data_IF_644444806474
#
_entry.id   IF_644444806474
#
_cell.length_a   1.000
_cell.length_b   1.000
_cell.length_c   1.000
_cell.angle_alpha   90.00
_cell.angle_beta   90.00
_cell.angle_gamma   90.00
#
_symmetry.space_group_name_H-M   'P 1'
#
loop_
_entity.id
_entity.type
_entity.pdbx_description
1 polymer ?
#
# COMPACT_ATOMS: atom_id res chain seq x y z
N UNK A 1 -0.67 -24.76 -4.31
CA UNK A 1 0.40 -25.38 -5.17
C UNK A 1 1.53 -25.33 -5.07
N UNK A 2 2.44 -26.44 -4.76
CA UNK A 2 3.83 -27.00 -4.27
C UNK A 2 4.37 -26.66 -6.15
N UNK A 3 5.81 -26.36 -5.91
CA UNK A 3 6.05 -26.24 -7.79
C UNK A 3 7.36 -27.28 -7.69
N UNK A 4 8.20 -27.70 -8.59
CA UNK A 4 9.61 -28.23 -8.50
C UNK A 4 10.45 -26.85 -7.97
N UNK A 5 11.15 -27.67 -7.07
CA UNK A 5 12.04 -26.75 -6.54
C UNK A 5 12.04 -25.51 -5.12
N UNK A 6 10.31 -25.91 -4.74
CA UNK A 6 9.92 -24.93 -3.21
C UNK A 6 10.35 -25.33 -2.20
N UNK A 7 10.57 -24.77 -1.42
CA UNK A 7 10.77 -25.23 -0.21
C UNK A 7 9.87 -24.43 0.88
N UNK A 8 9.63 -25.37 1.89
CA UNK A 8 8.96 -24.43 3.16
C UNK A 8 9.35 -23.04 3.04
N UNK A 9 10.76 -22.73 3.04
CA UNK A 9 11.09 -21.04 3.42
C UNK A 9 10.80 -20.17 2.03
N UNK A 10 11.35 -20.97 1.31
CA UNK A 10 10.49 -20.29 -0.29
C UNK A 10 9.11 -19.88 -0.18
N UNK A 11 8.25 -20.75 0.18
CA UNK A 11 6.90 -20.91 -0.06
C UNK A 11 6.43 -19.81 1.55
N UNK A 12 7.09 -19.85 2.83
CA UNK A 12 6.56 -19.09 3.25
C UNK A 12 7.17 -17.54 3.73
N UNK A 13 8.03 -17.18 2.81
CA UNK A 13 8.47 -15.91 1.77
C UNK A 13 7.89 -15.58 0.78
N UNK A 14 7.26 -16.42 0.00
CA UNK A 14 6.23 -15.93 -1.60
C UNK A 14 4.91 -16.04 -0.91
N UNK A 15 4.68 -15.97 0.26
CA UNK A 15 3.21 -15.74 1.05
C UNK A 15 3.62 -14.56 2.13
N UNK A 16 4.91 -14.07 2.83
CA UNK A 16 4.69 -13.44 4.22
C UNK A 16 4.12 -14.25 5.19
N UNK A 17 4.48 -15.26 5.22
CA UNK A 17 3.85 -15.94 6.41
C UNK A 17 5.08 -17.06 7.00
N UNK A 18 4.95 -16.63 8.04
CA UNK A 18 6.53 -18.01 9.27
C UNK A 18 6.07 -18.85 8.63
N UNK A 19 7.52 -20.20 8.94
CA UNK A 19 7.17 -21.06 8.93
C UNK A 19 6.45 -21.96 9.93
N UNK A 20 6.75 -21.42 10.93
CA UNK A 20 5.15 -21.60 11.89
C UNK A 20 4.34 -21.66 11.91
N UNK A 21 3.45 -20.13 11.53
CA UNK A 21 2.25 -20.12 10.90
C UNK A 21 1.66 -21.13 9.36
N UNK A 22 2.70 -21.33 8.55
CA UNK A 22 1.68 -22.19 7.19
C UNK A 22 2.20 -23.81 8.27
N UNK A 23 2.95 -24.17 8.38
CA UNK A 23 2.67 -25.26 9.24
C UNK A 23 1.52 -25.38 10.25
N UNK A 24 0.79 -24.42 10.84
CA UNK A 24 0.07 -24.25 11.91
C UNK A 24 -1.54 -24.57 10.72
N UNK A 25 -0.98 -24.08 9.80
CA UNK A 25 -1.96 -23.98 8.75
C UNK A 25 -2.84 -25.19 7.85
N UNK A 26 -1.47 -25.70 7.96
CA UNK A 26 -1.16 -27.03 6.88
C UNK A 26 -0.57 -28.45 8.10
N UNK A 27 -1.35 -28.41 9.03
CA UNK A 27 -1.15 -29.76 9.97
C UNK A 27 -1.05 -31.53 9.48
N UNK A 28 -0.32 -31.85 9.32
CA UNK A 28 0.21 -32.96 8.63
C UNK A 28 1.21 -32.94 7.57
N UNK A 29 1.64 -31.50 7.46
CA UNK A 29 2.65 -31.14 6.14
C UNK A 29 3.86 -32.05 6.76
N UNK A 30 4.29 -33.13 5.98
CA UNK A 30 5.89 -33.41 6.10
C UNK A 30 6.76 -32.28 5.78
N UNK A 31 7.70 -31.84 7.20
CA UNK A 31 8.77 -31.02 6.02
C UNK A 31 9.73 -31.14 5.60
N UNK A 32 10.23 -32.76 5.93
CA UNK A 32 11.40 -33.20 5.03
C UNK A 32 10.72 -33.25 3.51
N UNK A 33 9.59 -33.73 3.03
CA UNK A 33 9.05 -34.10 1.65
C UNK A 33 8.04 -33.40 1.47
N UNK A 34 7.99 -31.98 0.69
CA UNK A 34 7.38 -31.30 -0.41
C UNK A 34 7.29 -31.71 -1.52
N UNK A 35 5.62 -32.81 -1.74
CA UNK A 35 5.50 -33.21 -3.00
C UNK A 35 4.84 -32.21 -3.91
N UNK A 36 5.54 -32.43 -5.04
CA UNK A 36 5.18 -31.34 -6.44
C UNK A 36 3.72 -31.69 -6.49
N UNK A 37 2.67 -30.53 -6.84
CA UNK A 37 1.70 -30.30 -7.04
C UNK A 37 0.74 -30.98 -5.84
N UNK A 38 1.41 -30.67 -4.35
CA UNK A 38 0.11 -31.46 -3.30
C UNK A 38 0.03 -29.19 -3.16
N UNK A 39 -1.54 -29.17 -2.66
CA UNK A 39 -1.76 -28.27 -2.19
C UNK A 39 -1.49 -27.55 -0.74
N UNK A 40 -0.77 -26.40 -0.61
CA UNK A 40 -1.07 -26.04 0.72
C UNK A 40 -1.56 -24.91 1.14
N UNK A 41 -2.14 -24.60 2.16
CA UNK A 41 -2.74 -23.68 2.70
C UNK A 41 -2.08 -22.38 2.77
N UNK A 42 -2.55 -21.39 2.21
CA UNK A 42 -1.39 -20.10 2.83
C UNK A 42 -2.34 -18.69 3.28
N UNK A 43 -3.43 -19.23 3.69
CA UNK A 43 -4.58 -18.26 4.39
C UNK A 43 -5.66 -19.20 5.49
N UNK A 44 -6.02 -18.89 6.41
CA UNK A 44 -6.89 -19.22 6.81
C UNK A 44 -8.16 -18.88 5.87
N UNK A 45 -8.83 -19.63 5.73
CA UNK A 45 -10.35 -19.46 5.19
C UNK A 45 -11.22 -18.78 6.82
N UNK A 46 -11.79 -17.50 5.99
CA UNK A 46 -12.66 -17.16 7.38
C UNK A 46 -14.03 -17.40 6.92
N UNK A 47 -14.92 -18.36 7.51
CA UNK A 47 -16.22 -18.64 7.45
C UNK A 47 -16.84 -17.57 7.15
N UNK A 48 -17.53 -16.93 6.10
CA UNK A 48 -18.88 -16.16 6.22
C UNK A 48 -18.19 -14.51 5.55
N UNK A 49 -17.20 -14.92 4.64
CA UNK A 49 -17.61 -13.53 3.49
C UNK A 49 -17.06 -14.05 1.94
N UNK A 50 -18.08 -13.41 0.82
CA UNK A 50 -18.20 -13.84 -0.18
C UNK A 50 -17.11 -13.78 -0.58
N UNK A 51 -17.01 -15.13 -1.87
CA UNK A 51 -15.69 -14.79 -2.64
C UNK A 51 -15.72 -13.60 -3.35
N UNK A 52 -15.04 -12.52 -3.45
CA UNK A 52 -14.84 -11.60 -4.81
C UNK A 52 -14.16 -12.41 -6.09
N UNK A 53 -15.21 -13.08 -6.86
CA UNK A 53 -14.49 -12.90 -8.07
C UNK A 53 -13.88 -11.97 -8.60
N UNK A 54 -12.64 -12.05 -8.57
CA UNK A 54 -12.03 -11.05 -10.10
C UNK A 54 -12.02 -11.65 -11.64
N UNK A 55 -13.07 -11.36 -11.76
CA UNK A 55 -14.28 -11.69 -13.21
C UNK A 55 -13.09 -10.58 -13.53
N UNK A 56 -11.86 -10.41 -14.35
CA UNK A 56 -11.18 -10.32 -15.46
C UNK A 56 -11.95 -9.85 -16.75
N UNK A 57 -12.80 -8.80 -17.06
CA UNK A 57 -13.28 -8.62 -17.78
C UNK A 57 -12.85 -7.42 -19.02
N UNK A 58 -12.04 -8.06 -20.04
CA UNK A 58 -11.67 -7.30 -20.97
C UNK A 58 -11.73 -5.54 -21.19
N UNK A 59 -11.10 -5.60 -21.09
CA UNK A 59 -11.44 -3.86 -20.81
C UNK A 59 -11.64 -3.18 -21.92
N UNK A 60 -12.48 -3.14 -22.22
CA UNK A 60 -13.78 -2.71 -23.46
C UNK A 60 -13.23 -1.05 -23.43
N UNK A 61 -13.33 0.07 -24.28
CA UNK A 61 -13.39 1.55 -24.04
C UNK A 61 -14.27 1.95 -23.57
N UNK A 62 -15.12 1.66 -22.11
CA UNK A 62 -16.45 2.35 -21.83
C UNK A 62 -15.82 2.45 -20.28
N UNK A 63 -15.83 4.06 -20.13
CA UNK A 63 -15.65 4.58 -18.69
C UNK A 63 -16.31 3.74 -17.68
N UNK A 64 -15.15 3.18 -16.70
CA UNK A 64 -15.33 2.87 -15.54
C UNK A 64 -16.29 3.84 -14.40
N UNK A 65 -17.47 4.09 -14.42
CA UNK A 65 -17.45 5.34 -12.97
C UNK A 65 -16.98 4.52 -12.02
N UNK A 66 -16.52 5.48 -11.33
CA UNK A 66 -15.75 4.77 -9.88
C UNK A 66 -16.92 4.84 -8.96
N UNK A 67 -17.17 4.60 -7.61
CA UNK A 67 -18.21 5.26 -6.84
C UNK A 67 -17.04 6.35 -6.34
N UNK A 68 -18.48 7.53 -6.44
CA UNK A 68 -17.96 8.58 -5.97
C UNK A 68 -17.04 9.27 -4.94
N UNK A 69 -16.34 10.07 -5.35
CA UNK A 69 -15.39 9.89 -4.17
C UNK A 69 -15.98 10.71 -3.04
N UNK A 70 -15.97 10.13 -1.95
CA UNK A 70 -16.02 11.37 -0.30
C UNK A 70 -15.37 12.81 -0.65
N UNK A 71 -16.50 13.68 -0.63
CA UNK A 71 -16.39 14.76 -0.37
C UNK A 71 -15.50 15.41 0.63
N UNK A 72 -14.60 15.87 0.14
CA UNK A 72 -13.48 15.90 1.47
C UNK A 72 -14.19 17.65 2.21
N UNK A 73 -15.62 18.01 2.35
CA UNK A 73 -15.85 19.06 2.75
C UNK A 73 -15.54 19.63 3.87
N UNK A 74 -15.04 20.90 4.03
CA UNK A 74 -15.33 21.29 5.43
C UNK A 74 -16.14 21.07 6.11
N UNK A 75 -16.00 20.03 7.42
CA UNK A 75 -17.26 20.18 8.37
C UNK A 75 -18.02 18.87 8.36
N UNK A 76 -17.51 17.58 8.15
CA UNK A 76 -18.14 16.68 8.00
C UNK A 76 -16.68 15.63 8.88
N UNK A 77 -17.43 14.60 9.51
CA UNK A 77 -16.53 13.88 10.41
C UNK A 77 -15.39 12.99 9.75
N UNK A 78 -14.18 13.24 10.11
CA UNK A 78 -12.73 12.90 10.05
C UNK A 78 -13.16 11.25 9.62
N UNK A 79 -13.16 10.45 8.59
CA UNK A 79 -12.84 9.03 8.98
C UNK A 79 -11.66 8.27 9.42
N UNK A 80 -11.68 7.82 11.18
CA UNK A 80 -10.15 7.32 11.64
C UNK A 80 -11.16 7.20 13.34
N UNK A 81 -12.23 7.51 13.29
CA UNK A 81 -12.98 6.68 14.67
C UNK A 81 -12.95 5.65 15.30
N UNK A 82 -12.60 4.47 14.52
CA UNK A 82 -11.93 3.75 14.63
C UNK A 82 -10.73 3.18 15.23
N UNK A 83 -9.72 3.85 15.54
CA UNK A 83 -8.64 4.38 16.28
C UNK A 83 -7.74 4.19 14.88
N UNK A 84 -7.72 3.94 14.30
CA UNK A 84 -6.39 4.66 13.28
C UNK A 84 -6.16 6.20 13.22
N UNK A 85 -5.07 6.26 13.19
CA UNK A 85 -4.70 7.18 13.27
C UNK A 85 -4.40 8.01 11.60
N UNK A 86 -4.37 7.65 11.07
CA UNK A 86 -4.39 7.63 9.82
C UNK A 86 -5.24 7.75 8.15
N UNK A 87 -5.74 8.37 7.40
CA UNK A 87 -6.46 7.80 6.82
C UNK A 87 -6.14 7.41 5.12
N UNK A 88 -6.50 7.06 4.38
CA UNK A 88 -5.97 6.81 2.90
C UNK A 88 -5.39 7.66 2.01
N UNK A 89 -4.38 7.96 1.31
CA UNK A 89 -3.73 8.99 1.19
C UNK A 89 -4.43 9.27 -0.58
N UNK A 90 -4.83 8.30 -1.05
CA UNK A 90 -5.61 8.50 -2.38
C UNK A 90 -6.12 7.52 -2.78
N UNK A 91 -7.34 8.01 -3.50
CA UNK A 91 -7.91 6.94 -3.99
C UNK A 91 -7.19 5.86 -5.23
N UNK A 92 -8.13 4.77 -5.35
CA UNK A 92 -7.59 4.19 -6.64
C UNK A 92 -7.21 2.37 -6.16
N UNK A 93 -7.01 1.49 -7.11
CA UNK A 93 -6.49 0.01 -7.23
C UNK A 93 -5.65 0.13 -6.06
N UNK A 94 -5.65 -0.75 -5.09
CA UNK A 94 -4.53 -1.31 -4.65
C UNK A 94 -3.84 -2.33 -5.62
N UNK A 95 -3.04 -1.74 -6.04
CA UNK A 95 -1.83 -2.27 -7.01
C UNK A 95 -0.72 -3.49 -6.41
N UNK A 96 0.03 -2.89 -5.43
CA UNK A 96 1.42 -3.50 -4.89
C UNK A 96 1.50 -3.83 -3.60
N UNK A 97 1.36 -4.49 -2.54
CA UNK A 97 1.77 -4.17 -1.20
C UNK A 97 3.05 -4.16 -0.71
N UNK A 98 3.41 -3.80 0.52
CA UNK A 98 4.25 -4.29 1.08
C UNK A 98 5.75 -5.72 1.04
N UNK A 99 6.83 -5.57 1.09
CA UNK A 99 7.24 -6.87 0.95
C UNK A 99 8.67 -7.00 0.24
N UNK A 100 9.37 -8.15 0.46
CA UNK A 100 9.70 -8.13 -0.35
C UNK A 100 9.49 -8.84 -2.01
N UNK A 101 10.04 -8.76 -3.10
CA UNK A 101 9.21 -9.23 -4.78
C UNK A 101 10.69 -9.09 -5.43
N UNK A 102 10.72 -10.16 -6.13
CA UNK A 102 12.22 -10.03 -7.35
C UNK A 102 13.21 -9.64 -6.89
N UNK A 103 13.42 -10.09 -5.77
CA UNK A 103 15.24 -9.70 -4.71
C UNK A 103 15.17 -8.50 -4.27
N UNK A 104 13.93 -7.40 -4.36
CA UNK A 104 14.10 -6.41 -4.07
C UNK A 104 13.10 -5.82 -2.69
N UNK A 105 13.28 -5.18 -1.53
CA UNK A 105 12.51 -4.93 -0.52
C UNK A 105 11.60 -3.57 -1.16
N UNK A 106 9.90 -3.92 -1.56
CA UNK A 106 9.10 -2.94 -1.42
C UNK A 106 9.03 -2.27 -0.36
N UNK A 107 9.37 -1.14 -0.43
CA UNK A 107 9.09 -0.29 1.66
C UNK A 107 7.88 0.27 1.46
N UNK A 108 6.86 0.45 0.90
CA UNK A 108 5.62 0.98 0.93
C UNK A 108 4.62 -0.04 0.29
N UNK A 109 3.06 0.62 -0.27
CA UNK A 109 2.39 0.10 -1.20
C UNK A 109 2.14 0.85 -2.22
N UNK A 110 1.50 0.53 -3.00
CA UNK A 110 1.34 1.27 -4.70
C UNK A 110 -0.62 1.35 -4.37
N UNK A 111 -0.92 2.03 -5.07
CA UNK A 111 -1.83 2.43 -5.32
C UNK A 111 -2.19 3.46 -6.78
N UNK A 112 -2.67 2.51 -7.71
CA UNK A 112 -3.09 2.79 -8.94
C UNK A 112 -4.04 3.91 -9.43
N UNK A 113 -4.15 4.81 -10.17
CA UNK A 113 -4.95 5.70 -10.60
C UNK A 113 -4.91 6.80 -11.86
N UNK A 114 -5.28 7.43 -12.38
CA UNK A 114 -4.79 8.56 -13.59
C UNK A 114 -4.33 9.47 -13.15
N UNK A 115 -3.36 9.64 -13.81
CA UNK A 115 -2.20 11.06 -13.65
C UNK A 115 -3.23 12.08 -13.06
N UNK A 116 -2.78 13.17 -12.08
CA UNK A 116 -3.58 14.12 -11.80
C UNK A 116 -4.38 13.72 -10.30
N UNK A 117 -4.78 12.19 -10.47
CA UNK A 117 -5.66 12.29 -9.06
C UNK A 117 -5.34 12.95 -7.88
N UNK A 118 -5.74 13.57 -6.72
CA UNK A 118 -5.56 13.61 -5.68
C UNK A 118 -4.59 13.32 -4.61
N UNK A 119 -3.64 13.50 -3.88
CA UNK A 119 -3.15 12.53 -3.05
C UNK A 119 -3.22 13.58 -1.90
N UNK A 120 -4.12 12.77 -0.58
CA UNK A 120 -3.78 13.79 0.76
C UNK A 120 -3.26 13.06 1.41
N UNK A 121 -2.98 14.67 2.37
CA UNK A 121 -1.96 13.87 3.48
C UNK A 121 -2.78 13.41 4.75
N UNK A 122 -2.09 12.05 4.96
CA UNK A 122 -2.87 10.94 6.13
C UNK A 122 -2.87 11.57 7.50
N UNK A 123 -2.58 12.48 7.75
CA UNK A 123 -2.36 13.42 9.16
C UNK A 123 -2.20 14.44 9.15
N UNK A 124 -2.46 15.36 10.03
CA UNK A 124 -1.45 16.39 10.52
C UNK A 124 0.08 16.37 10.80
N UNK A 125 0.96 17.08 10.06
CA UNK A 125 2.32 17.59 10.08
C UNK A 125 3.05 18.30 9.32
N UNK A 126 4.08 18.28 8.84
CA UNK A 126 5.16 19.38 8.84
C UNK A 126 5.85 18.69 7.18
N UNK A 127 5.57 19.37 6.13
CA UNK A 127 6.15 18.87 4.85
C UNK A 127 8.26 19.19 5.49
N UNK A 128 8.37 17.85 5.23
CA UNK A 128 10.45 18.02 5.51
C UNK A 128 10.89 17.91 4.72
N UNK A 129 10.18 17.26 3.18
CA UNK A 129 10.59 17.35 1.94
C UNK A 129 9.97 17.70 0.89
N UNK A 130 9.91 18.35 -0.68
CA UNK A 130 9.16 18.39 -1.44
C UNK A 130 9.87 19.00 -2.65
N UNK A 131 10.40 18.01 -3.87
CA UNK A 131 10.78 18.36 -4.65
C UNK A 131 11.19 16.92 -5.28
N UNK A 132 11.81 17.29 -6.51
CA UNK A 132 12.82 15.84 -7.06
C UNK A 132 13.54 14.62 -6.08
N UNK A 133 13.23 13.62 -6.02
CA UNK A 133 14.07 12.95 -5.49
C UNK A 133 15.12 11.92 -6.24
N UNK A 134 16.45 11.40 -6.51
CA UNK A 134 17.55 10.64 -7.20
C UNK A 134 16.75 8.85 -7.01
N UNK A 135 16.96 9.33 -5.74
CA UNK A 135 16.55 7.35 -5.32
C UNK A 135 15.13 6.20 -6.31
N UNK A 136 14.68 7.21 -7.34
CA UNK A 136 13.72 6.25 -8.02
C UNK A 136 12.80 6.51 -7.61
N UNK A 137 12.18 7.97 -6.49
CA UNK A 137 10.96 8.50 -5.89
C UNK A 137 10.05 9.01 -7.00
N UNK A 138 11.06 9.99 -8.12
CA UNK A 138 10.82 11.07 -9.04
C UNK A 138 10.30 12.50 -7.49
N UNK A 139 9.22 12.88 -8.29
CA UNK A 139 8.72 13.79 -7.29
C UNK A 139 7.74 13.62 -6.26
N UNK A 140 8.41 13.34 -4.97
CA UNK A 140 8.15 13.01 -3.13
C UNK A 140 7.93 14.11 -3.04
N UNK A 141 7.27 13.97 -1.74
CA UNK A 141 6.31 14.83 -0.95
C UNK A 141 6.76 13.59 0.19
N UNK A 142 7.79 14.14 1.49
CA UNK A 142 7.50 13.70 2.48
C UNK A 142 6.92 14.52 4.07
N UNK A 143 6.43 13.98 4.93
CA UNK A 143 5.50 14.91 6.08
C UNK A 143 6.07 14.12 7.37
N UNK A 144 6.22 14.86 8.10
CA UNK A 144 6.60 14.44 9.36
C UNK A 144 5.34 14.87 10.72
N UNK A 145 5.12 13.63 11.32
CA UNK A 145 3.91 14.02 12.12
C UNK A 145 4.29 13.88 13.54
N UNK A 146 3.56 14.39 14.39
CA UNK A 146 3.73 15.33 15.75
C UNK A 146 3.75 14.08 16.62
N UNK A 147 4.14 12.66 16.27
CA UNK A 147 4.82 11.84 16.74
C UNK A 147 5.92 11.16 16.38
N UNK A 148 6.84 12.03 15.48
CA UNK A 148 7.77 11.84 14.63
C UNK A 148 7.83 11.00 13.60
N UNK A 149 6.46 10.24 13.52
CA UNK A 149 6.54 9.46 12.28
C UNK A 149 6.64 9.86 11.06
N UNK A 150 7.33 9.68 10.01
CA UNK A 150 7.44 10.17 8.71
C UNK A 150 6.55 9.60 7.72
N UNK A 151 5.89 10.11 6.31
CA UNK A 151 5.04 9.99 5.58
C UNK A 151 5.64 10.60 4.14
N UNK A 152 5.95 9.29 3.01
CA UNK A 152 6.39 9.03 1.75
C UNK A 152 5.26 9.65 0.59
N UNK A 153 4.81 10.09 0.01
CA UNK A 153 3.93 10.52 -1.08
C UNK A 153 4.87 10.47 -2.56
N UNK A 154 4.98 9.61 -2.78
CA UNK A 154 5.92 9.58 -4.63
C UNK A 154 5.33 8.91 -6.12
N UNK A 155 6.18 9.55 -6.97
CA UNK A 155 5.87 9.51 -7.81
C UNK A 155 5.01 10.30 -8.82
N UNK A 156 4.61 11.50 -8.03
CA UNK A 156 3.61 12.65 -8.02
C UNK A 156 4.17 12.88 -9.76
N UNK A 157 2.81 13.57 -10.26
CA UNK A 157 2.96 14.68 -11.32
C UNK A 157 3.36 16.31 -10.74
N UNK A 158 3.05 16.58 -9.87
CA UNK A 158 2.55 17.97 -9.57
C UNK A 158 2.53 18.06 -7.72
N UNK A 159 3.62 18.73 -7.34
CA UNK A 159 3.53 19.37 -6.03
C UNK A 159 2.89 20.22 -5.58
N UNK A 160 1.95 20.39 -4.23
CA UNK A 160 1.26 21.33 -4.12
C UNK A 160 1.45 22.35 -2.82
N UNK A 161 2.65 21.49 -1.99
CA UNK A 161 2.80 22.28 -1.31
C UNK A 161 4.56 22.25 -1.20
N UNK A 162 5.32 22.90 -0.36
CA UNK A 162 6.32 23.38 -0.35
C UNK A 162 6.91 22.62 1.53
N UNK A 163 8.17 22.46 0.97
CA UNK A 163 8.76 22.46 2.54
C UNK A 163 9.09 23.35 3.34
N UNK A 164 8.72 22.89 4.88
CA UNK A 164 8.25 24.04 5.87
C UNK A 164 6.98 24.03 6.15
N UNK A 165 6.35 23.85 4.85
CA UNK A 165 4.59 23.86 5.30
C UNK A 165 3.43 23.36 6.66
N UNK A 166 3.13 23.83 6.85
CA UNK A 166 1.96 23.11 7.90
C UNK A 166 0.59 22.12 7.04
N UNK A 167 0.65 20.70 7.18
CA UNK A 167 -0.66 20.60 6.79
C UNK A 167 -1.55 19.54 7.34
N UNK A 168 -2.41 19.77 6.85
CA UNK A 168 -3.93 19.42 7.99
C UNK A 168 -3.96 17.75 7.27
N UNK A 169 -4.99 17.02 8.16
CA UNK A 169 -5.32 15.69 7.48
C UNK A 169 -6.27 15.54 6.86
N UNK A 170 -6.03 15.14 5.36
CA UNK A 170 -7.04 15.42 4.33
C UNK A 170 -6.45 16.55 3.02
N UNK A 171 -5.79 17.40 3.98
CA UNK A 171 -5.16 18.15 2.41
C UNK A 171 -4.74 17.82 1.62
N UNK A 172 -5.13 18.19 0.07
CA UNK A 172 -4.45 17.84 -1.18
C UNK A 172 -2.78 18.35 -1.05
N UNK A 173 -2.04 17.61 -1.05
CA UNK A 173 -0.45 17.84 -0.95
C UNK A 173 0.47 17.37 -2.43
N UNK A 174 -0.35 17.23 -2.94
CA UNK A 174 0.34 16.80 -4.51
C UNK A 174 -1.27 16.08 -5.73
N UNK A 175 -0.33 15.53 -6.97
CA UNK A 175 -1.08 14.82 -7.71
C UNK A 175 -0.61 13.79 -8.02
N UNK A 176 -1.17 12.77 -8.36
CA UNK A 176 -0.64 11.56 -8.86
C UNK A 176 0.22 11.14 -9.96
N UNK A 177 0.54 10.99 -10.18
CA UNK A 177 1.43 10.41 -11.95
C UNK A 177 2.54 9.49 -12.18
N UNK A 178 3.54 9.35 -12.68
CA UNK A 178 4.60 8.37 -13.40
C UNK A 178 5.59 8.72 -12.97
N UNK A 179 6.18 9.71 -12.29
CA UNK A 179 8.09 10.21 -12.26
C UNK A 179 8.80 9.08 -11.33
N UNK A 180 9.75 9.45 -11.88
CA UNK A 180 10.96 8.66 -11.23
C UNK A 180 10.96 7.00 -11.85
N UNK A 181 11.38 6.20 -11.01
CA UNK A 181 11.23 4.22 -11.51
C UNK A 181 9.72 3.57 -11.34
N UNK A 182 9.13 4.42 -12.07
CA UNK A 182 7.41 3.68 -11.90
C UNK A 182 7.19 3.22 -13.63
N UNK A 183 6.30 2.11 -13.59
CA UNK A 183 5.95 1.07 -14.09
C UNK A 183 4.30 1.87 -14.83
N UNK A 184 3.94 2.78 -14.54
CA UNK A 184 2.59 3.82 -14.50
C UNK A 184 1.95 4.22 -13.83
N UNK A 185 0.80 5.13 -13.94
CA UNK A 185 0.40 6.04 -12.68
C UNK A 185 0.03 5.40 -11.54
N UNK A 186 0.78 5.43 -10.67
CA UNK A 186 0.36 5.21 -9.06
C UNK A 186 0.85 6.02 -8.15
N UNK A 187 0.62 6.27 -6.95
CA UNK A 187 1.16 6.65 -5.81
C UNK A 187 1.96 5.31 -5.15
N UNK A 188 2.88 5.49 -4.25
CA UNK A 188 3.98 4.83 -3.67
C UNK A 188 3.96 5.42 -2.58
N UNK A 189 3.36 4.97 -1.90
CA UNK A 189 3.00 5.58 -0.22
C UNK A 189 3.87 4.04 0.67
N UNK A 190 4.78 5.70 1.66
CA UNK A 190 5.50 4.34 2.51
C UNK A 190 5.45 5.44 3.94
N UNK A 191 5.39 4.18 5.09
CA UNK A 191 5.45 4.81 6.37
C UNK A 191 6.46 4.46 7.33
N UNK A 192 7.33 5.49 7.96
CA UNK A 192 8.60 5.42 8.73
C UNK A 192 8.33 5.84 10.40
N UNK A 193 8.05 4.79 10.93
CA UNK A 193 8.37 5.59 12.30
C UNK A 193 9.59 5.64 13.27
N UNK A 194 9.63 6.79 14.14
CA UNK A 194 11.20 7.41 14.66
C UNK A 194 12.25 5.70 14.85
N UNK A 195 12.95 6.17 14.61
CA UNK A 195 14.03 5.41 14.82
C UNK A 195 13.91 3.72 14.24
N UNK A 196 12.79 3.58 13.43
CA UNK A 196 12.32 2.39 12.56
C UNK A 196 12.76 2.31 11.12
N UNK A 197 12.92 1.24 10.05
CA UNK A 197 12.78 1.67 8.80
C UNK A 197 11.56 1.35 8.34
N UNK A 198 11.62 1.74 6.61
CA UNK A 198 9.77 1.78 6.35
C UNK A 198 8.69 0.24 7.30
N UNK A 199 7.99 0.49 7.62
CA UNK A 199 7.00 -0.32 7.89
C UNK A 199 6.00 -0.50 6.63
N UNK A 200 4.77 -1.64 7.02
CA UNK A 200 3.85 -1.83 6.22
C UNK A 200 3.00 -0.90 6.28
N UNK A 201 2.43 -0.17 5.40
CA UNK A 201 1.71 1.30 5.52
C UNK A 201 -0.12 0.38 6.09
N UNK A 202 -0.39 -0.32 5.66
CA UNK A 202 -1.85 -0.88 6.57
C UNK A 202 -2.02 -1.47 7.65
N UNK A 203 -0.54 -1.29 8.55
CA UNK A 203 -1.01 -1.18 9.80
C UNK A 203 -0.88 -0.05 10.87
N UNK A 204 -1.41 1.22 9.18
CA UNK A 204 -1.49 2.00 10.22
C UNK A 204 -2.84 3.12 9.67
N UNK A 205 -3.43 2.66 8.17
CA UNK A 205 -4.11 2.83 7.89
C UNK A 205 -5.66 1.77 8.19
N UNK A 206 -6.88 2.58 8.21
CA UNK A 206 -8.36 1.91 7.96
C UNK A 206 -8.39 1.02 7.31
N UNK A 207 -9.40 -0.26 7.73
CA UNK A 207 -9.66 -0.88 6.82
C UNK A 207 -10.05 -0.55 5.42
N UNK A 208 -9.84 -1.28 4.80
CA UNK A 208 -10.53 -0.74 3.00
C UNK A 208 -12.54 -1.39 3.15
N UNK A 209 -13.29 -0.80 3.00
CA UNK A 209 -14.32 -1.08 3.30
C UNK A 209 -14.91 -1.43 1.74
#
# INVERSE_FOLDING_TARGET
>A
MVRFGDTLLKISQRYGLSIAELLRLNPGLDTARLVVGSQIQVARSSPGRSRLLLGLAPVGSGGLSWPELPQFGAGREIPGRDGSRFIWPTQGLFSSGYGWRWGRMHKGIDIANNVGTPIVAVAPGRVTFSGWHDGGYGYLVEITHDDGTLTRYAHNSSLLVREGDPVDQGQVISRMGSTGRSTGPHLHFEVVPPGEGALNPLLFLPPRA
#
